data_IF_623545019559
#
_entry.id   IF_623545019559
#
_cell.length_a   1.000
_cell.length_b   1.000
_cell.length_c   1.000
_cell.angle_alpha   90.00
_cell.angle_beta   90.00
_cell.angle_gamma   90.00
#
_symmetry.space_group_name_H-M   'P 1'
#
loop_
_entity.id
_entity.type
_entity.pdbx_description
1 polymer ?
#
# COMPACT_ATOMS: atom_id res chain seq x y z
N UNK A 1 -13.06 -7.85 65.93
CA UNK A 1 -12.60 -9.03 67.14
C UNK A 1 -11.71 -9.34 66.51
N UNK A 2 -10.25 -9.42 65.92
CA UNK A 2 -9.22 -10.49 66.26
C UNK A 2 -8.97 -11.69 65.28
N UNK A 3 -7.42 -11.87 64.99
CA UNK A 3 -6.44 -11.02 65.73
C UNK A 3 -5.70 -12.43 64.68
N UNK A 4 -4.50 -12.03 63.87
CA UNK A 4 -2.95 -12.05 64.24
C UNK A 4 -3.14 -14.05 63.90
N UNK A 5 -1.80 -14.81 63.47
CA UNK A 5 -0.34 -13.86 63.20
C UNK A 5 0.39 -14.81 62.69
N UNK A 6 1.13 -14.36 62.02
CA UNK A 6 2.70 -14.09 62.18
C UNK A 6 3.79 -15.47 62.00
N UNK A 7 4.79 -15.61 61.13
CA UNK A 7 6.05 -15.26 61.46
C UNK A 7 7.02 -15.41 60.36
N UNK A 8 7.81 -14.02 60.00
CA UNK A 8 9.35 -13.70 60.80
C UNK A 8 10.14 -14.66 60.41
N UNK A 9 11.38 -14.42 59.76
CA UNK A 9 11.67 -13.20 59.62
C UNK A 9 13.27 -12.89 58.97
N UNK A 10 13.78 -12.00 58.96
CA UNK A 10 15.33 -11.35 58.97
C UNK A 10 16.31 -11.68 58.29
N UNK A 11 17.41 -10.96 57.12
CA UNK A 11 18.27 -10.02 58.33
C UNK A 11 18.97 -9.47 57.16
N UNK A 12 20.16 -8.54 56.65
CA UNK A 12 20.40 -7.41 57.74
C UNK A 12 21.30 -6.32 56.12
N UNK A 13 20.93 -4.83 56.84
CA UNK A 13 22.36 -4.21 56.42
C UNK A 13 23.57 -4.10 55.47
N UNK A 14 23.91 -2.95 55.38
CA UNK A 14 24.04 -1.25 55.52
C UNK A 14 24.67 -1.10 54.54
N UNK A 15 23.98 0.32 54.16
CA UNK A 15 25.01 1.42 54.38
C UNK A 15 25.95 1.80 53.88
N UNK A 16 26.48 3.18 52.51
CA UNK A 16 26.71 4.64 53.53
C UNK A 16 26.51 5.59 51.76
N UNK A 17 26.11 6.04 52.07
CA UNK A 17 26.08 7.45 51.92
C UNK A 17 26.94 8.45 50.80
N UNK A 18 27.01 9.38 50.05
CA UNK A 18 26.39 11.04 50.28
C UNK A 18 26.98 11.48 49.03
N UNK A 19 26.25 12.60 49.14
CA UNK A 19 26.67 14.09 48.37
C UNK A 19 27.23 13.87 46.37
N UNK A 20 27.55 14.92 46.20
CA UNK A 20 26.92 15.78 45.64
C UNK A 20 27.34 16.53 44.16
N UNK A 21 26.27 17.46 43.31
CA UNK A 21 27.31 18.30 42.57
C UNK A 21 28.33 18.40 42.23
N UNK A 22 28.97 18.75 40.59
CA UNK A 22 29.21 20.02 40.00
C UNK A 22 30.58 19.81 39.87
N UNK A 23 30.52 20.12 38.35
CA UNK A 23 32.39 21.27 37.91
C UNK A 23 33.17 20.73 36.54
N UNK A 24 32.74 21.32 35.90
CA UNK A 24 33.80 21.80 34.63
C UNK A 24 35.54 21.20 34.88
N UNK A 25 36.31 20.76 34.21
CA UNK A 25 37.69 21.28 33.84
C UNK A 25 38.16 20.05 33.23
N UNK A 26 38.71 20.35 31.92
CA UNK A 26 40.18 19.98 30.96
C UNK A 26 41.24 18.78 31.63
N UNK A 27 41.47 17.87 30.58
CA UNK A 27 42.95 17.69 30.73
C UNK A 27 43.02 16.94 29.04
N UNK A 28 44.07 17.59 28.54
CA UNK A 28 45.08 16.38 27.55
C UNK A 28 45.65 15.51 27.68
N UNK A 29 45.72 14.36 26.44
CA UNK A 29 47.30 13.77 26.42
C UNK A 29 46.58 12.83 25.24
N UNK A 30 47.95 12.33 24.36
CA UNK A 30 48.02 12.00 23.35
C UNK A 30 48.50 10.50 23.23
N UNK A 31 48.35 10.29 21.94
CA UNK A 31 49.09 8.74 21.43
C UNK A 31 48.97 7.66 21.62
N UNK A 32 48.93 6.31 20.50
CA UNK A 32 50.02 6.09 19.48
C UNK A 32 49.66 5.50 18.42
N UNK A 33 50.75 5.07 17.87
CA UNK A 33 51.09 4.31 16.50
C UNK A 33 51.01 2.76 16.52
N UNK A 34 50.33 2.24 15.11
CA UNK A 34 50.31 0.49 15.08
C UNK A 34 51.74 0.43 13.56
N UNK A 35 52.72 -0.48 14.07
CA UNK A 35 53.36 -1.12 12.82
C UNK A 35 52.81 -2.39 11.97
N UNK A 36 53.27 -2.05 10.23
CA UNK A 36 53.33 -3.30 9.85
C UNK A 36 53.15 -4.80 9.33
N UNK A 37 52.47 -5.04 8.24
CA UNK A 37 52.90 -5.97 7.47
C UNK A 37 53.11 -7.61 7.24
N UNK A 38 51.82 -8.04 6.56
CA UNK A 38 52.14 -9.49 5.85
C UNK A 38 50.55 -9.61 4.99
N UNK A 39 50.84 -10.23 3.86
CA UNK A 39 51.96 -10.77 2.82
C UNK A 39 51.15 -12.09 1.93
N UNK A 40 51.33 -11.71 0.65
CA UNK A 40 50.66 -12.68 -0.18
C UNK A 40 49.90 -13.16 -0.88
N UNK A 41 49.13 -13.15 -1.89
CA UNK A 41 49.34 -14.02 -3.20
C UNK A 41 48.88 -14.01 -4.77
N UNK A 42 48.95 -14.34 -5.64
CA UNK A 42 49.49 -14.28 -7.12
C UNK A 42 48.25 -14.55 -7.79
N UNK A 43 48.08 -13.73 -8.68
CA UNK A 43 47.77 -13.99 -10.38
C UNK A 43 47.15 -14.83 -10.86
N UNK A 44 46.11 -14.72 -11.98
CA UNK A 44 46.11 -15.44 -13.47
C UNK A 44 44.21 -15.47 -13.63
N UNK A 45 43.76 -15.40 -14.99
CA UNK A 45 44.38 -14.85 -15.82
C UNK A 45 43.14 -14.58 -16.80
N UNK A 46 42.80 -14.05 -17.99
CA UNK A 46 42.06 -14.39 -18.96
C UNK A 46 42.33 -13.73 -20.48
N UNK A 47 42.39 -13.98 -21.54
CA UNK A 47 43.55 -12.86 -22.56
C UNK A 47 42.48 -12.66 -23.75
N UNK A 48 42.55 -11.91 -24.72
CA UNK A 48 42.26 -11.25 -25.49
C UNK A 48 41.43 -11.55 -27.09
N UNK A 49 41.01 -10.20 -27.55
CA UNK A 49 40.80 -10.08 -28.87
C UNK A 49 41.49 -9.02 -29.28
N UNK A 50 43.22 -8.98 -30.09
CA UNK A 50 43.50 -9.80 -31.37
C UNK A 50 42.56 -8.83 -32.45
N UNK A 51 43.80 -7.87 -33.39
CA UNK A 51 44.67 -7.66 -34.28
C UNK A 51 44.79 -6.96 -34.60
N UNK A 52 46.31 -6.34 -34.38
CA UNK A 52 47.28 -6.38 -35.49
C UNK A 52 46.93 -5.07 -36.44
N UNK A 53 48.24 -4.16 -36.82
CA UNK A 53 49.66 -4.48 -37.17
C UNK A 53 50.33 -3.21 -36.93
N UNK A 54 51.32 -2.66 -36.92
CA UNK A 54 52.55 -3.20 -36.40
C UNK A 54 53.88 -2.22 -37.62
N UNK A 55 54.64 -2.15 -37.17
CA UNK A 55 55.90 -1.63 -36.91
C UNK A 55 56.20 0.05 -36.67
N UNK A 56 57.04 0.65 -35.98
CA UNK A 56 58.37 0.25 -35.01
C UNK A 56 59.63 0.48 -36.26
N UNK A 57 60.26 1.14 -35.50
CA UNK A 57 61.81 1.01 -34.70
C UNK A 57 62.30 1.98 -34.75
N UNK A 58 63.39 2.99 -33.83
CA UNK A 58 63.87 2.60 -32.94
C UNK A 58 64.61 3.88 -32.08
N UNK A 59 64.47 3.82 -30.73
CA UNK A 59 65.70 4.45 -30.19
C UNK A 59 67.22 4.47 -30.50
N UNK A 60 68.11 5.33 -29.65
CA UNK A 60 67.78 6.04 -28.50
C UNK A 60 69.47 6.74 -28.17
N UNK A 61 69.07 7.76 -27.60
CA UNK A 61 69.88 8.83 -26.48
C UNK A 61 71.36 9.16 -27.01
N UNK A 62 71.32 10.78 -26.61
CA UNK A 62 72.94 11.13 -26.29
C UNK A 62 72.19 12.21 -25.49
N UNK A 63 73.80 12.74 -24.32
CA UNK A 63 74.00 13.25 -23.01
C UNK A 63 73.36 15.06 -22.97
N UNK A 64 73.27 15.30 -22.09
CA UNK A 64 73.55 16.81 -21.64
C UNK A 64 74.79 17.53 -21.73
N UNK A 65 75.07 18.99 -21.86
CA UNK A 65 75.66 19.96 -21.15
C UNK A 65 75.85 21.00 -22.12
N UNK A 66 76.39 22.68 -21.82
CA UNK A 66 75.29 23.37 -21.88
C UNK A 66 75.78 24.52 -23.30
N UNK A 67 74.99 25.43 -23.01
CA UNK A 67 75.18 26.54 -23.91
C UNK A 67 74.25 27.55 -23.69
N UNK A 68 74.67 28.47 -23.33
CA UNK A 68 74.32 30.26 -23.00
C UNK A 68 74.27 30.97 -24.74
N UNK A 69 73.13 31.06 -25.54
CA UNK A 69 73.21 32.61 -24.76
C UNK A 69 72.41 33.24 -25.19
N UNK A 70 71.99 34.43 -24.55
CA UNK A 70 71.09 36.01 -25.11
C UNK A 70 69.87 35.85 -25.07
N UNK A 71 69.23 37.11 -24.21
CA UNK A 71 67.75 37.68 -24.27
C UNK A 71 67.53 38.05 -25.58
N UNK A 72 66.26 37.60 -26.05
CA UNK A 72 65.77 38.80 -26.91
C UNK A 72 64.37 39.54 -26.48
N UNK A 73 64.09 40.21 -25.76
CA UNK A 73 62.88 40.65 -25.03
C UNK A 73 61.79 40.85 -25.45
N UNK A 74 60.41 40.07 -25.67
CA UNK A 74 59.57 40.29 -25.93
C UNK A 74 58.79 41.07 -25.32
N UNK A 75 58.17 41.79 -25.67
CA UNK A 75 57.33 43.52 -25.52
C UNK A 75 56.31 43.05 -24.58
N UNK A 76 56.20 42.61 -23.45
CA UNK A 76 54.66 42.68 -22.93
C UNK A 76 54.37 44.01 -22.79
N UNK A 77 53.34 44.05 -23.61
CA UNK A 77 52.20 45.08 -23.33
C UNK A 77 51.65 44.86 -22.45
N UNK A 78 52.25 46.00 -21.59
CA UNK A 78 51.33 46.38 -20.34
C UNK A 78 49.98 47.28 -20.68
N UNK A 79 48.83 46.56 -20.86
CA UNK A 79 47.82 46.98 -20.64
C UNK A 79 47.54 47.47 -19.09
N UNK A 80 47.98 48.73 -18.72
CA UNK A 80 48.10 49.55 -17.53
C UNK A 80 46.27 49.40 -17.01
N UNK A 81 45.63 48.22 -16.51
CA UNK A 81 44.29 48.61 -15.28
C UNK A 81 44.67 50.19 -14.79
N UNK A 82 44.25 51.12 -15.39
CA UNK A 82 43.99 52.12 -14.12
C UNK A 82 43.06 51.40 -12.94
N UNK A 83 44.08 51.33 -12.19
CA UNK A 83 43.19 51.57 -10.82
C UNK A 83 42.73 52.10 -10.38
N UNK A 84 41.82 53.21 -10.70
CA UNK A 84 40.51 54.27 -10.00
C UNK A 84 41.50 53.89 -9.14
N UNK A 85 42.15 54.86 -8.15
CA UNK A 85 42.55 54.88 -6.53
C UNK A 85 41.13 55.27 -5.75
N UNK A 86 40.34 54.51 -5.61
CA UNK A 86 38.88 54.81 -4.43
C UNK A 86 39.47 54.53 -2.96
N UNK A 87 39.94 55.49 -2.50
CA UNK A 87 40.84 54.99 -0.88
C UNK A 87 39.37 54.03 -0.05
N UNK A 88 40.64 53.27 0.13
CA UNK A 88 39.95 52.43 1.32
C UNK A 88 38.49 52.82 1.90
N UNK A 89 38.60 53.90 2.77
CA UNK A 89 38.39 54.67 3.66
C UNK A 89 36.60 55.13 2.62
N UNK A 90 36.39 55.53 1.71
CA UNK A 90 35.73 56.25 1.25
C UNK A 90 34.43 54.94 0.72
N UNK A 91 35.21 53.75 0.06
CA UNK A 91 34.55 52.26 -0.32
C UNK A 91 33.87 51.63 1.49
N UNK A 92 34.57 51.62 2.42
CA UNK A 92 33.84 51.44 3.58
C UNK A 92 32.44 52.06 3.73
N UNK A 93 31.90 52.86 3.86
CA UNK A 93 30.67 53.66 4.06
C UNK A 93 29.77 53.36 3.32
N UNK A 94 30.28 52.84 2.06
CA UNK A 94 29.96 52.85 0.61
C UNK A 94 28.85 51.56 0.65
N UNK A 95 29.78 50.44 0.94
CA UNK A 95 29.40 49.47 1.01
C UNK A 95 28.40 49.36 2.93
N UNK A 96 28.93 50.11 3.63
CA UNK A 96 28.20 49.97 4.59
C UNK A 96 26.52 50.62 5.15
N UNK A 97 26.21 51.73 3.94
CA UNK A 97 25.26 52.17 3.96
C UNK A 97 24.57 51.48 2.76
N UNK A 98 25.15 51.10 1.99
CA UNK A 98 24.72 50.23 0.76
C UNK A 98 24.16 48.60 1.31
N UNK A 99 25.12 48.29 1.95
CA UNK A 99 24.38 47.34 2.74
C UNK A 99 23.58 47.43 3.93
N UNK A 100 23.80 48.25 4.41
CA UNK A 100 21.79 49.04 5.21
C UNK A 100 21.05 49.41 4.48
N UNK A 101 20.71 49.85 3.45
CA UNK A 101 19.91 50.22 2.66
C UNK A 101 19.12 49.16 2.43
N UNK A 102 20.11 47.63 1.61
CA UNK A 102 19.30 46.70 1.53
C UNK A 102 19.20 45.73 2.52
N UNK A 103 19.67 45.62 3.62
CA UNK A 103 19.97 44.50 4.65
C UNK A 103 18.64 45.38 5.44
N UNK A 104 18.43 46.35 5.80
CA UNK A 104 17.22 46.66 6.62
C UNK A 104 15.80 46.47 6.47
N UNK A 105 15.40 47.01 4.62
CA UNK A 105 14.52 46.45 4.33
C UNK A 105 14.43 44.91 4.24
N UNK A 106 15.13 44.55 3.61
CA UNK A 106 15.09 42.50 3.80
C UNK A 106 14.74 42.00 5.35
N UNK A 107 15.89 42.91 6.11
CA UNK A 107 15.54 41.99 7.87
C UNK A 107 14.27 42.66 8.09
N UNK A 108 13.46 43.96 8.16
CA UNK A 108 12.87 44.55 8.84
C UNK A 108 11.15 44.66 7.81
N UNK A 109 11.68 44.25 6.63
CA UNK A 109 10.45 43.76 5.51
C UNK A 109 9.56 42.32 5.57
N UNK A 110 10.55 41.87 6.16
CA UNK A 110 10.10 40.70 6.12
C UNK A 110 9.84 39.24 5.02
N UNK A 111 10.59 39.94 3.76
CA UNK A 111 10.13 39.07 2.69
C UNK A 111 10.77 38.11 2.40
N UNK A 112 10.09 36.98 1.77
CA UNK A 112 10.16 35.86 1.42
C UNK A 112 9.34 35.71 0.47
N UNK A 113 10.43 34.75 -0.54
CA UNK A 113 9.89 34.84 -2.18
C UNK A 113 9.49 33.43 -1.84
N UNK A 114 8.65 32.47 -2.50
CA UNK A 114 8.48 30.88 -2.91
C UNK A 114 8.66 30.74 -4.16
N UNK A 115 9.14 29.91 -4.45
CA UNK A 115 9.64 29.45 -5.63
C UNK A 115 8.17 28.84 -6.21
N UNK A 116 7.63 28.58 -7.92
CA UNK A 116 6.63 28.27 -8.77
C UNK A 116 5.92 26.85 -8.21
N UNK A 117 7.41 26.29 -7.99
CA UNK A 117 7.26 24.73 -7.72
C UNK A 117 8.25 24.56 -6.06
N UNK A 118 7.49 25.54 -5.32
CA UNK A 118 7.79 25.75 -3.93
C UNK A 118 6.60 25.51 -3.38
N UNK A 119 6.48 24.98 -1.95
CA UNK A 119 5.50 25.34 -0.91
C UNK A 119 6.48 25.83 0.47
N UNK A 120 5.75 27.18 0.91
CA UNK A 120 6.57 27.46 2.19
C UNK A 120 5.91 27.49 3.72
N UNK A 121 6.60 26.30 4.07
CA UNK A 121 6.09 25.94 5.46
C UNK A 121 6.56 26.86 6.49
N UNK A 122 5.45 27.31 7.21
CA UNK A 122 5.53 28.58 8.69
C UNK A 122 5.27 28.31 9.31
N UNK A 123 6.97 28.86 10.16
CA UNK A 123 7.40 27.79 11.94
C UNK A 123 6.87 29.78 12.44
N UNK A 124 6.22 29.96 13.67
CA UNK A 124 6.69 30.97 14.44
C UNK A 124 7.32 30.45 15.42
N UNK A 125 8.34 31.29 15.80
CA UNK A 125 9.26 30.79 16.81
C UNK A 125 8.71 31.17 18.02
N UNK A 126 8.27 32.36 17.88
CA UNK A 126 7.52 33.21 19.56
C UNK A 126 6.05 33.87 19.34
N UNK A 127 5.17 33.89 20.40
CA UNK A 127 3.93 34.93 19.62
C UNK A 127 4.45 36.08 21.41
N UNK A 128 4.10 37.14 20.76
CA UNK A 128 4.07 38.44 22.11
C UNK A 128 3.09 38.33 22.83
N UNK A 129 1.89 37.66 22.99
CA UNK A 129 0.76 37.29 23.33
C UNK A 129 0.94 36.28 24.42
N UNK A 130 1.91 35.42 24.15
CA UNK A 130 1.93 34.36 25.36
C UNK A 130 1.22 32.77 25.03
N UNK A 131 0.44 33.06 23.73
CA UNK A 131 -0.63 31.86 23.31
C UNK A 131 0.55 31.13 23.06
N UNK A 132 1.12 29.92 23.75
CA UNK A 132 1.57 28.93 23.37
C UNK A 132 0.15 27.72 22.77
N UNK A 133 0.91 26.25 21.70
CA UNK A 133 0.26 25.12 21.46
C UNK A 133 -0.52 24.69 22.61
N UNK A 134 -2.01 24.69 22.40
CA UNK A 134 -2.97 23.21 22.84
C UNK A 134 -1.94 21.98 23.37
N UNK A 135 -1.80 21.65 24.46
CA UNK A 135 -1.41 20.56 25.13
C UNK A 135 -2.06 19.36 24.04
N UNK A 136 -1.16 18.81 23.29
CA UNK A 136 -1.24 17.26 22.34
C UNK A 136 -1.44 17.76 20.96
N UNK A 137 -1.23 18.88 20.60
CA UNK A 137 -1.35 19.66 19.09
C UNK A 137 -0.23 19.86 18.60
N UNK A 138 0.25 19.84 17.08
CA UNK A 138 1.57 19.95 17.03
C UNK A 138 1.59 21.57 15.93
N UNK A 139 0.43 21.57 15.06
CA UNK A 139 0.24 23.03 14.39
C UNK A 139 -0.51 23.66 14.87
N UNK A 140 -0.39 24.93 14.97
CA UNK A 140 -0.90 25.90 15.06
C UNK A 140 -1.76 26.49 13.91
N UNK A 141 -2.87 26.94 14.29
CA UNK A 141 -4.48 27.10 13.83
C UNK A 141 -4.65 28.45 14.04
N UNK A 142 -4.15 29.38 15.04
CA UNK A 142 -4.28 30.72 15.34
C UNK A 142 -3.40 32.02 15.61
N UNK A 143 -1.94 31.37 14.93
CA UNK A 143 -1.04 32.46 15.08
C UNK A 143 -0.31 31.86 16.04
N UNK A 144 -0.33 31.12 17.17
CA UNK A 144 0.59 30.37 18.07
C UNK A 144 1.74 29.86 18.19
N UNK A 145 2.54 30.08 18.48
CA UNK A 145 4.30 29.51 18.75
C UNK A 145 4.26 27.75 17.88
N UNK A 146 4.83 27.67 16.98
CA UNK A 146 4.64 26.67 16.31
C UNK A 146 4.39 26.50 14.66
N UNK A 147 4.71 25.21 14.11
CA UNK A 147 4.20 25.00 12.73
C UNK A 147 2.97 25.59 12.57
N UNK A 148 2.86 26.41 11.64
CA UNK A 148 1.32 26.48 11.69
C UNK A 148 0.97 25.77 10.52
N UNK A 149 -0.65 26.10 10.40
CA UNK A 149 -0.93 25.44 9.12
C UNK A 149 -1.64 25.40 7.66
N UNK A 150 -1.84 27.14 7.72
CA UNK A 150 -1.33 27.73 6.65
C UNK A 150 -0.23 27.48 5.79
N UNK A 151 0.21 27.58 4.36
CA UNK A 151 1.50 27.21 3.80
C UNK A 151 1.31 28.34 2.90
N UNK A 152 2.81 28.91 2.58
CA UNK A 152 2.64 29.87 1.65
C UNK A 152 2.69 29.49 0.27
N UNK A 153 1.74 30.08 -1.01
CA UNK A 153 1.69 30.01 -2.21
C UNK A 153 3.19 30.33 -3.23
N UNK A 154 3.50 30.07 -3.93
CA UNK A 154 4.37 30.73 -4.96
C UNK A 154 4.38 32.50 -4.94
N UNK A 155 5.29 33.16 -4.52
CA UNK A 155 5.06 34.08 -4.94
C UNK A 155 5.81 35.24 -3.87
N UNK A 156 5.47 36.35 -3.45
CA UNK A 156 6.25 37.52 -2.89
C UNK A 156 5.29 37.86 -1.68
N UNK A 157 5.86 37.34 -0.20
CA UNK A 157 5.00 37.30 0.59
C UNK A 157 6.00 38.23 1.74
N UNK A 158 5.37 39.05 2.22
CA UNK A 158 5.85 40.28 3.51
C UNK A 158 5.44 40.21 4.81
N UNK A 159 6.23 40.34 5.99
CA UNK A 159 5.55 40.09 7.50
C UNK A 159 6.06 38.94 7.79
N UNK A 160 6.90 38.03 6.72
CA UNK A 160 7.65 37.07 7.50
C UNK A 160 9.39 37.13 8.02
N UNK A 161 9.25 38.33 9.28
CA UNK A 161 10.82 38.36 10.03
C UNK A 161 11.21 37.37 9.84
N UNK A 162 12.48 37.44 9.83
CA UNK A 162 13.63 35.80 10.62
C UNK A 162 13.73 35.73 11.54
N UNK A 163 13.38 36.51 12.67
CA UNK A 163 13.30 37.01 14.05
C UNK A 163 12.17 36.25 14.57
N UNK A 164 11.06 36.39 14.15
CA UNK A 164 9.75 35.59 14.76
C UNK A 164 9.55 34.89 13.78
N UNK A 165 9.40 34.46 12.87
CA UNK A 165 9.29 33.41 11.68
C UNK A 165 10.45 32.39 11.23
N UNK A 166 10.46 31.64 10.71
CA UNK A 166 11.29 30.88 10.10
C UNK A 166 9.79 30.12 8.85
N UNK A 167 10.83 30.28 7.79
CA UNK A 167 9.76 29.44 6.56
C UNK A 167 11.02 28.80 6.17
N UNK A 168 10.15 27.26 5.88
CA UNK A 168 10.82 26.37 5.24
C UNK A 168 10.46 26.32 4.05
N UNK A 169 11.36 26.43 2.42
CA UNK A 169 10.66 25.87 1.68
C UNK A 169 10.86 24.34 0.96
N UNK A 170 9.91 23.73 0.55
CA UNK A 170 9.77 22.64 0.16
C UNK A 170 9.10 22.49 -1.22
N UNK A 171 9.73 21.04 -1.85
CA UNK A 171 9.47 20.65 -3.03
C UNK A 171 7.85 20.25 -3.04
N UNK A 172 6.96 20.99 -4.46
CA UNK A 172 5.57 20.00 -4.23
C UNK A 172 6.01 19.00 -4.21
N UNK A 173 4.96 18.04 -3.98
CA UNK A 173 4.68 16.89 -4.31
C UNK A 173 3.71 16.67 -5.22
N UNK A 174 4.80 16.17 -6.19
CA UNK A 174 4.64 15.33 -7.73
C UNK A 174 4.34 13.97 -7.92
N UNK A 175 2.84 13.54 -8.02
CA UNK A 175 2.23 12.09 -7.71
C UNK A 175 2.14 11.71 -9.47
N UNK A 176 3.43 10.92 -10.07
CA UNK A 176 3.03 10.17 -10.93
C UNK A 176 2.32 9.72 -11.67
N UNK A 177 1.37 9.70 -13.06
CA UNK A 177 1.29 9.07 -13.80
C UNK A 177 0.89 7.20 -12.97
N UNK A 178 -0.03 6.76 -13.11
CA UNK A 178 -0.34 5.39 -12.96
C UNK A 178 0.59 4.79 -11.03
N UNK A 179 0.07 6.04 -10.54
CA UNK A 179 0.19 5.63 -8.76
C UNK A 179 -0.64 6.37 -8.03
N UNK A 180 -0.78 6.20 -6.62
CA UNK A 180 -1.21 6.71 -5.81
C UNK A 180 -0.30 6.92 -4.55
N UNK A 181 -0.86 7.93 -3.95
CA UNK A 181 -0.29 8.43 -3.07
C UNK A 181 -1.15 8.57 -1.44
N UNK A 182 -0.53 7.89 -0.76
CA UNK A 182 -1.24 7.86 0.67
C UNK A 182 -0.40 8.67 1.82
N UNK A 183 -1.27 9.56 2.59
CA UNK A 183 -1.46 10.30 3.69
C UNK A 183 -1.44 10.20 5.01
N UNK A 184 -0.59 10.37 5.77
CA UNK A 184 -0.35 10.07 7.44
C UNK A 184 -0.50 11.63 7.74
N UNK A 185 -1.12 11.66 8.55
CA UNK A 185 -1.28 13.16 9.11
C UNK A 185 -0.69 13.29 10.50
N UNK A 186 -0.02 14.05 11.17
CA UNK A 186 0.74 14.00 12.35
C UNK A 186 0.27 14.55 13.50
N UNK A 187 -1.14 15.40 12.73
CA UNK A 187 -1.99 16.16 13.72
C UNK A 187 -3.21 15.90 13.62
N UNK A 188 -4.16 16.13 14.61
CA UNK A 188 -5.56 15.49 14.25
C UNK A 188 -6.54 15.54 15.77
N UNK A 189 -7.50 15.15 15.37
CA UNK A 189 -8.49 14.63 16.18
C UNK A 189 -7.89 13.00 16.72
N UNK A 190 -7.98 11.99 17.74
CA UNK A 190 -7.71 10.94 17.77
C UNK A 190 -8.81 10.19 16.69
N UNK A 191 -8.23 9.26 16.28
CA UNK A 191 -8.69 7.92 15.61
C UNK A 191 -9.49 7.25 16.49
N UNK A 192 -11.04 7.02 16.59
CA UNK A 192 -11.32 6.25 17.27
C UNK A 192 -11.01 4.41 17.50
N UNK A 193 -11.06 4.08 18.93
CA UNK A 193 -10.59 2.94 18.57
C UNK A 193 -11.53 1.71 17.73
N UNK A 194 -12.33 2.23 17.53
CA UNK A 194 -13.18 1.02 16.71
C UNK A 194 -12.64 1.17 15.09
N UNK A 195 -12.08 2.05 14.49
CA UNK A 195 -11.22 2.60 13.23
C UNK A 195 -9.89 2.09 13.05
N UNK A 196 -9.35 1.88 12.05
CA UNK A 196 -8.25 1.87 12.21
C UNK A 196 -7.60 2.69 10.90
N UNK A 197 -7.96 3.50 9.75
CA UNK A 197 -8.05 4.82 9.31
C UNK A 197 -9.03 5.97 9.87
N UNK A 198 -8.01 7.19 9.35
CA UNK A 198 -8.77 8.58 9.79
C UNK A 198 -10.05 8.39 8.36
N UNK A 199 -10.72 9.17 8.58
CA UNK A 199 -11.88 9.55 8.55
C UNK A 199 -11.63 10.45 6.80
N UNK A 200 -11.73 10.55 5.88
CA UNK A 200 -12.32 11.40 4.70
C UNK A 200 -12.72 13.03 4.95
N UNK A 201 -11.89 13.62 5.06
CA UNK A 201 -12.25 15.22 5.47
C UNK A 201 -12.03 15.93 4.18
N UNK A 202 -13.46 17.14 3.66
CA UNK A 202 -12.92 17.94 2.58
C UNK A 202 -12.25 18.97 3.17
N UNK A 203 -11.03 19.38 2.26
CA UNK A 203 -9.89 20.06 2.62
C UNK A 203 -8.85 20.29 1.02
N UNK A 204 -9.28 20.26 -0.15
CA UNK A 204 -8.85 20.37 -1.14
C UNK A 204 -7.79 19.02 -1.16
N UNK A 205 -7.75 17.90 -1.47
CA UNK A 205 -6.99 17.06 -1.49
C UNK A 205 -5.49 17.41 -0.19
N UNK A 206 -5.99 17.18 0.31
CA UNK A 206 -5.22 17.67 1.80
C UNK A 206 -4.04 18.82 1.72
N UNK A 207 -4.60 19.87 0.30
CA UNK A 207 -3.46 21.14 0.37
C UNK A 207 -3.90 21.67 1.52
N UNK A 208 -5.33 21.98 2.19
CA UNK A 208 -5.89 23.02 2.88
C UNK A 208 -5.63 22.19 4.49
N UNK A 209 -4.16 22.67 5.10
CA UNK A 209 -4.57 21.82 6.47
C UNK A 209 -5.33 22.41 7.55
N UNK A 210 -5.27 23.72 7.14
CA UNK A 210 -6.35 24.26 8.01
C UNK A 210 -7.55 24.04 7.92
N UNK A 211 -8.74 23.89 6.89
CA UNK A 211 -9.73 23.14 6.85
C UNK A 211 -9.98 21.83 7.08
N UNK A 212 -8.52 20.61 6.70
CA UNK A 212 -8.66 19.57 7.42
C UNK A 212 -8.58 19.44 9.11
N UNK A 213 -7.95 20.49 10.10
CA UNK A 213 -8.06 20.42 11.31
C UNK A 213 -9.64 20.96 11.57
N UNK A 214 -10.22 21.81 11.54
CA UNK A 214 -10.91 22.45 11.78
C UNK A 214 -12.45 21.43 11.08
N UNK A 215 -12.31 20.85 9.90
CA UNK A 215 -13.36 20.17 9.82
C UNK A 215 -13.19 18.70 10.34
N UNK A 216 -12.52 18.57 11.79
CA UNK A 216 -12.55 17.40 12.30
C UNK A 216 -11.50 16.33 11.92
N UNK A 217 -10.40 16.70 11.10
CA UNK A 217 -9.42 15.49 10.72
C UNK A 217 -8.90 14.87 11.15
N UNK A 218 -8.72 13.83 11.42
CA UNK A 218 -8.11 12.69 12.09
C UNK A 218 -6.61 12.46 12.36
N UNK A 219 -5.86 12.39 13.49
CA UNK A 219 -4.72 11.72 13.37
C UNK A 219 -3.97 10.33 12.59
N UNK A 220 -3.02 10.12 12.06
CA UNK A 220 -2.42 8.53 11.59
C UNK A 220 -2.95 8.62 10.34
N UNK A 221 -2.65 7.27 9.83
CA UNK A 221 -2.88 6.83 8.36
C UNK A 221 -4.67 7.23 8.38
N UNK A 222 -4.18 7.67 6.99
CA UNK A 222 -5.72 8.15 6.17
C UNK A 222 -6.12 7.02 5.49
N UNK A 223 -7.65 7.43 5.26
CA UNK A 223 -8.20 6.00 4.54
C UNK A 223 -7.89 7.15 3.13
N UNK A 224 -7.98 8.16 2.79
CA UNK A 224 -8.04 9.16 1.62
C UNK A 224 -6.89 9.30 1.27
N UNK A 225 -6.63 9.12 -0.32
CA UNK A 225 -5.30 9.06 -1.09
C UNK A 225 -5.17 10.25 -1.88
N UNK A 226 -4.55 10.41 -2.58
CA UNK A 226 -3.82 11.60 -4.24
C UNK A 226 -3.82 10.51 -5.11
N UNK A 227 -4.35 10.62 -6.22
CA UNK A 227 -4.20 10.42 -7.56
C UNK A 227 -3.44 11.30 -7.95
N UNK A 228 -3.14 11.22 -9.45
CA UNK A 228 -1.45 11.16 -10.28
C UNK A 228 -2.24 12.91 -10.55
N UNK A 229 -0.98 14.06 -9.97
CA UNK A 229 -0.98 15.08 -9.65
C UNK A 229 0.11 15.57 -9.44
N UNK A 230 0.59 17.39 -9.08
CA UNK A 230 0.73 18.27 -8.39
C UNK A 230 -0.10 18.62 -7.27
N UNK A 231 0.31 18.83 -6.22
CA UNK A 231 -0.33 18.87 -4.83
C UNK A 231 0.99 19.98 -4.34
N UNK A 232 0.10 20.50 -3.45
CA UNK A 232 0.69 21.91 -2.34
C UNK A 232 0.77 21.52 -0.94
N UNK A 233 1.19 20.35 -0.47
CA UNK A 233 1.29 19.80 0.83
C UNK A 233 1.97 20.75 1.63
N UNK A 234 0.99 20.65 3.20
CA UNK A 234 1.83 20.73 4.49
C UNK A 234 2.87 20.32 4.60
N UNK A 235 3.88 19.36 3.92
CA UNK A 235 4.53 18.25 4.49
C UNK A 235 4.56 18.15 6.08
N UNK A 236 5.01 19.04 7.21
CA UNK A 236 5.12 19.27 8.39
C UNK A 236 3.77 18.55 9.21
N UNK A 237 2.73 18.84 8.45
CA UNK A 237 1.06 17.67 8.95
C UNK A 237 1.25 16.68 8.10
N UNK A 238 1.02 16.66 6.88
CA UNK A 238 0.89 15.67 6.12
C UNK A 238 2.71 14.84 5.55
N UNK A 239 2.75 13.66 6.08
CA UNK A 239 3.64 12.61 5.19
C UNK A 239 3.01 11.81 4.40
N UNK A 240 3.29 12.21 3.51
CA UNK A 240 2.67 11.69 1.40
C UNK A 240 4.00 10.65 1.47
N UNK A 241 3.46 9.33 0.79
CA UNK A 241 4.01 8.16 0.90
C UNK A 241 3.69 7.60 -0.64
N UNK A 242 4.27 7.48 -1.44
CA UNK A 242 4.42 7.56 -2.96
C UNK A 242 5.50 6.58 -3.25
N UNK A 243 5.31 5.71 -4.42
CA UNK A 243 5.81 3.99 -5.03
C UNK A 243 7.82 4.90 -4.89
N UNK A 244 8.50 6.49 -4.47
CA UNK A 244 9.06 6.25 -4.61
C UNK A 244 10.07 6.29 -3.20
N UNK A 245 9.11 6.40 -2.24
CA UNK A 245 9.71 6.41 -0.85
C UNK A 245 8.74 5.36 -0.02
N UNK A 246 8.14 4.29 -0.78
CA UNK A 246 7.42 3.22 0.18
C UNK A 246 8.48 2.22 1.09
N UNK A 247 9.05 2.25 0.77
CA UNK A 247 10.27 1.28 1.18
C UNK A 247 10.92 1.61 2.55
N UNK A 248 11.05 3.19 2.73
CA UNK A 248 11.18 3.56 3.71
C UNK A 248 10.18 3.70 5.13
N UNK A 249 8.98 3.09 4.48
CA UNK A 249 7.53 3.07 5.19
C UNK A 249 7.08 1.77 5.26
N UNK A 250 7.83 0.59 4.68
CA UNK A 250 7.54 -0.75 4.82
C UNK A 250 6.45 -1.22 4.50
N UNK A 251 6.56 -0.34 2.71
CA UNK A 251 5.33 -0.74 2.03
C UNK A 251 6.46 -1.24 0.65
N UNK A 252 5.46 -1.78 -0.41
CA UNK A 252 6.50 -2.17 -1.72
C UNK A 252 5.72 -0.76 -2.55
N UNK A 253 6.79 -0.67 -3.68
CA UNK A 253 6.56 0.41 -4.61
C UNK A 253 5.30 0.49 -5.63
N UNK A 254 4.96 -1.43 -5.61
CA UNK A 254 4.08 -2.00 -6.24
C UNK A 254 2.55 -2.03 -5.59
N UNK A 255 2.25 -2.02 -4.71
CA UNK A 255 1.38 -1.10 -3.89
C UNK A 255 0.93 0.06 -3.96
N UNK A 256 1.30 0.93 -4.34
CA UNK A 256 1.05 1.94 -4.49
C UNK A 256 0.56 2.70 -6.21
N UNK A 257 1.01 1.08 -6.93
CA UNK A 257 0.65 1.71 -8.00
C UNK A 257 -0.98 1.58 -8.24
N UNK A 258 -1.58 1.91 -9.57
CA UNK A 258 -2.91 1.92 -10.02
C UNK A 258 -2.98 0.13 -9.92
N UNK A 259 -3.67 -0.27 -9.78
CA UNK A 259 -4.27 -1.84 -9.43
C UNK A 259 -4.57 -2.72 -10.74
N UNK A 260 -3.68 -3.41 -11.62
CA UNK A 260 -4.57 -3.83 -12.62
C UNK A 260 -4.72 -5.46 -12.75
N UNK A 261 -6.19 -5.35 -12.60
CA UNK A 261 -6.98 -6.65 -12.86
C UNK A 261 -6.72 -7.28 -14.24
N UNK A 262 -6.06 -8.66 -14.47
CA UNK A 262 -6.32 -9.15 -15.30
C UNK A 262 -7.73 -9.63 -16.22
N UNK A 263 -7.76 -9.93 -17.53
CA UNK A 263 -9.21 -9.97 -18.07
C UNK A 263 -9.58 -11.42 -17.74
N UNK A 264 -8.74 -12.18 -17.75
CA UNK A 264 -9.02 -13.80 -17.35
C UNK A 264 -9.10 -13.86 -15.85
N UNK A 265 -9.68 -12.99 -15.13
CA UNK A 265 -9.54 -13.32 -13.67
C UNK A 265 -9.89 -11.84 -12.60
N UNK A 266 -10.61 -12.53 -11.77
CA UNK A 266 -11.78 -11.92 -10.74
C UNK A 266 -11.07 -11.71 -9.68
N UNK A 267 -11.20 -10.31 -9.34
CA UNK A 267 -10.24 -9.98 -8.14
C UNK A 267 -11.54 -10.34 -6.73
N UNK A 268 -10.91 -10.54 -5.67
CA UNK A 268 -11.88 -11.54 -4.45
C UNK A 268 -10.80 -9.98 -3.60
N UNK A 269 -12.48 -9.79 -3.16
CA UNK A 269 -11.51 -8.51 -1.99
C UNK A 269 -11.65 -8.70 -0.64
N UNK A 270 -10.76 -7.82 0.49
CA UNK A 270 -10.89 -7.91 1.59
C UNK A 270 -10.33 -6.87 2.12
N UNK A 271 -11.31 -6.34 2.61
CA UNK A 271 -11.33 -4.80 3.36
C UNK A 271 -10.91 -5.09 4.70
N UNK A 272 -10.05 -4.15 5.45
CA UNK A 272 -9.07 -3.91 6.22
C UNK A 272 -9.64 -3.65 7.26
N UNK A 273 -10.86 -2.39 7.04
CA UNK A 273 -11.48 -1.37 8.06
C UNK A 273 -12.98 -1.51 8.25
N UNK A 274 -13.17 -1.20 9.08
CA UNK A 274 -15.20 -0.86 9.32
C UNK A 274 -15.21 -1.65 10.07
N UNK A 275 -16.49 -2.40 10.23
CA UNK A 275 -17.64 -2.59 11.34
C UNK A 275 -17.60 -4.19 11.09
N UNK A 276 -17.11 -4.89 12.21
CA UNK A 276 -16.56 -6.42 12.60
C UNK A 276 -17.85 -7.43 11.38
N UNK A 277 -17.51 -8.38 10.68
CA UNK A 277 -18.27 -9.11 10.11
C UNK A 277 -19.19 -10.08 11.25
N UNK A 278 -20.50 -9.55 11.18
CA UNK A 278 -21.38 -10.49 12.38
C UNK A 278 -21.02 -12.75 12.45
N UNK A 279 -21.06 -12.58 13.20
CA UNK A 279 -20.84 -13.73 13.80
C UNK A 279 -21.85 -15.00 13.23
N UNK A 280 -21.44 -16.30 12.49
CA UNK A 280 -21.72 -16.86 11.32
C UNK A 280 -21.94 -16.34 10.12
N UNK A 281 -21.39 -15.32 9.90
CA UNK A 281 -20.97 -14.61 8.18
C UNK A 281 -19.90 -14.74 7.62
N UNK A 282 -19.22 -15.55 6.50
CA UNK A 282 -18.66 -15.72 5.73
C UNK A 282 -17.78 -14.38 4.92
N UNK A 283 -18.34 -13.36 4.38
CA UNK A 283 -18.49 -11.72 3.99
C UNK A 283 -19.06 -10.83 4.08
N UNK A 284 -18.77 -9.76 4.17
CA UNK A 284 -19.63 -8.60 4.39
C UNK A 284 -20.44 -8.72 3.32
N UNK A 285 -21.56 -7.37 3.00
CA UNK A 285 -22.90 -7.54 2.29
C UNK A 285 -22.30 -6.39 1.28
N UNK A 286 -23.07 -6.90 -0.19
CA UNK A 286 -22.81 -5.82 -1.38
C UNK A 286 -23.36 -4.28 -0.18
N UNK A 287 -22.21 -3.13 -0.44
CA UNK A 287 -22.40 -1.41 -0.33
C UNK A 287 -22.48 -0.67 -2.09
N UNK A 288 -23.16 -0.45 -1.77
CA UNK A 288 -23.86 0.40 -3.07
C UNK A 288 -23.08 1.83 -3.12
N UNK A 289 -22.80 2.21 -4.17
CA UNK A 289 -22.62 3.81 -4.39
C UNK A 289 -20.53 4.32 -4.12
N UNK A 290 -20.28 3.04 -3.69
CA UNK A 290 -19.05 3.76 -2.73
C UNK A 290 -17.25 3.61 -4.09
N UNK A 291 -17.81 3.32 -5.68
CA UNK A 291 -17.91 2.64 -6.72
C UNK A 291 -16.59 2.15 -6.74
N UNK A 292 -16.23 0.52 -6.19
CA UNK A 292 -15.77 -0.93 -6.25
C UNK A 292 -14.71 -0.50 -5.68
N UNK A 293 -14.63 -0.13 -4.04
CA UNK A 293 -13.74 0.36 -3.15
C UNK A 293 -12.90 1.10 -3.38
N UNK A 294 -12.75 2.44 -4.51
CA UNK A 294 -12.06 3.11 -4.34
C UNK A 294 -12.95 4.53 -3.42
N UNK A 295 -13.94 4.95 -3.04
CA UNK A 295 -14.21 5.54 -2.20
C UNK A 295 -14.34 4.81 -0.79
N UNK A 296 -13.55 4.34 -0.01
CA UNK A 296 -13.40 3.49 1.40
C UNK A 296 -14.51 4.78 2.54
N UNK A 297 -14.87 5.65 2.52
CA UNK A 297 -15.48 7.04 3.74
C UNK A 297 -16.83 6.38 2.88
N UNK A 298 -17.50 6.53 1.79
CA UNK A 298 -19.05 5.84 1.26
C UNK A 298 -19.63 4.31 1.85
N UNK A 299 -17.84 3.43 1.39
CA UNK A 299 -18.18 2.46 1.81
C UNK A 299 -18.20 1.81 3.43
N UNK A 300 -17.76 2.43 4.16
CA UNK A 300 -17.76 2.76 5.76
C UNK A 300 -19.27 3.10 6.71
N UNK A 301 -19.45 4.43 5.57
CA UNK A 301 -20.74 5.05 5.55
C UNK A 301 -22.25 4.14 5.74
N UNK A 302 -22.09 3.47 4.41
CA UNK A 302 -23.10 2.12 4.13
C UNK A 302 -23.14 1.04 4.92
N UNK A 303 -22.42 0.79 6.49
CA UNK A 303 -22.05 -0.08 7.33
C UNK A 303 -21.42 -1.44 6.51
N UNK A 304 -20.18 -1.05 5.37
CA UNK A 304 -19.17 -1.83 5.35
C UNK A 304 -18.59 -2.52 6.27
N UNK A 305 -18.64 -3.56 5.68
CA UNK A 305 -17.57 -4.62 7.03
C UNK A 305 -16.21 -4.85 6.81
N UNK A 306 -15.50 -5.42 7.45
CA UNK A 306 -14.26 -5.92 7.30
C UNK A 306 -14.11 -7.06 7.34
N UNK A 307 -13.14 -7.58 6.72
CA UNK A 307 -13.16 -8.57 6.11
C UNK A 307 -13.30 -9.44 4.57
N UNK A 308 -13.25 -11.05 3.94
CA UNK A 308 -13.76 -11.27 2.77
C UNK A 308 -15.19 -10.52 2.83
N UNK A 309 -15.19 -9.54 0.90
CA UNK A 309 -16.51 -8.66 0.54
C UNK A 309 -17.28 -10.06 -0.65
N UNK A 310 -17.86 -9.98 -0.63
CA UNK A 310 -19.34 -10.64 -1.28
C UNK A 310 -18.75 -10.30 -2.81
N UNK A 311 -18.87 -8.71 -2.90
CA UNK A 311 -18.39 -8.30 -3.84
C UNK A 311 -17.37 -8.61 -4.47
N UNK A 312 -17.08 -8.92 -6.33
CA UNK A 312 -15.79 -9.02 -6.73
C UNK A 312 -15.43 -7.61 -7.74
N UNK A 313 -14.48 -7.79 -7.54
CA UNK A 313 -13.84 -6.68 -8.30
C UNK A 313 -13.45 -7.53 -10.38
N UNK A 314 -14.08 -6.86 -11.30
CA UNK A 314 -14.19 -7.15 -12.57
C UNK A 314 -12.45 -6.40 -13.15
N UNK A 315 -12.35 -6.97 -13.85
CA UNK A 315 -10.99 -7.11 -15.07
C UNK A 315 -10.61 -5.35 -15.38
N UNK A 316 -9.98 -4.90 -14.53
CA UNK A 316 -9.68 -3.26 -15.22
C UNK A 316 -8.55 -2.40 -14.26
N UNK A 317 -8.74 -1.43 -14.10
CA UNK A 317 -7.44 -0.61 -13.62
C UNK A 317 -8.24 0.17 -12.52
N UNK A 318 -7.79 0.15 -11.77
CA UNK A 318 -8.61 0.70 -9.64
C UNK A 318 -7.46 1.51 -9.53
N UNK A 319 -8.02 2.60 -8.39
CA UNK A 319 -7.29 3.45 -7.60
C UNK A 319 -8.21 2.70 -5.84
N UNK A 320 -7.06 1.71 -5.79
CA UNK A 320 -7.38 0.96 -4.50
C UNK A 320 -5.97 1.38 -3.44
N UNK A 321 -6.91 2.34 -2.29
CA UNK A 321 -5.92 2.10 -0.99
C UNK A 321 -5.34 0.85 -0.27
N UNK A 322 -4.18 0.49 -0.42
CA UNK A 322 -3.75 -0.97 0.29
C UNK A 322 -4.08 -1.17 1.82
N UNK A 323 -4.22 0.13 2.69
CA UNK A 323 -4.25 0.08 3.85
C UNK A 323 -6.01 -0.51 3.93
N UNK A 324 -6.69 -0.10 3.29
CA UNK A 324 -8.29 -0.16 3.12
C UNK A 324 -8.39 -1.81 2.71
N UNK A 325 -8.00 -2.04 1.46
CA UNK A 325 -8.25 -3.23 0.76
C UNK A 325 -7.37 -3.65 0.53
N UNK A 326 -6.93 -5.29 -0.09
CA UNK A 326 -6.49 -5.95 -0.57
C UNK A 326 -7.61 -6.73 -1.55
N UNK A 327 -6.75 -7.41 -2.54
CA UNK A 327 -7.03 -7.64 -3.47
C UNK A 327 -6.37 -9.33 -3.90
N UNK A 328 -7.19 -9.81 -4.00
CA UNK A 328 -6.31 -11.34 -4.37
C UNK A 328 -6.75 -11.63 -6.24
N UNK A 329 -6.26 -12.24 -6.95
CA UNK A 329 -6.87 -12.28 -8.08
C UNK A 329 -6.97 -13.68 -8.59
N UNK A 330 -8.16 -14.42 -9.14
CA UNK A 330 -8.28 -15.50 -8.39
C UNK A 330 -8.81 -15.53 -10.34
N UNK A 331 -8.66 -16.58 -10.94
CA UNK A 331 -9.46 -17.23 -12.44
C UNK A 331 -10.56 -16.96 -12.27
N UNK A 332 -11.38 -16.48 -13.44
CA UNK A 332 -12.51 -16.59 -13.58
C UNK A 332 -13.30 -18.02 -13.46
N UNK A 333 -14.27 -18.34 -13.03
CA UNK A 333 -15.27 -19.79 -13.30
C UNK A 333 -15.48 -19.75 -14.74
N UNK A 334 -14.93 -21.16 -15.21
CA UNK A 334 -15.06 -21.32 -16.71
C UNK A 334 -16.09 -22.67 -16.72
N UNK A 335 -17.63 -22.55 -17.23
CA UNK A 335 -18.36 -23.54 -17.28
C UNK A 335 -18.35 -24.07 -19.14
N UNK A 336 -17.75 -25.45 -19.31
CA UNK A 336 -17.64 -25.57 -20.40
C UNK A 336 -18.98 -26.02 -21.28
N UNK A 337 -19.16 -25.85 -22.64
CA UNK A 337 -20.13 -25.89 -23.16
C UNK A 337 -20.26 -28.07 -22.61
N UNK A 338 -21.69 -28.36 -22.93
CA UNK A 338 -22.61 -29.24 -22.36
C UNK A 338 -22.27 -29.28 -20.80
N UNK A 339 -22.39 -28.66 -20.22
CA UNK A 339 -22.19 -28.47 -18.79
C UNK A 339 -22.95 -26.70 -18.45
N UNK A 340 -23.52 -27.40 -17.12
CA UNK A 340 -24.14 -26.24 -16.81
C UNK A 340 -23.23 -26.05 -14.90
N UNK A 341 -23.45 -24.78 -14.47
CA UNK A 341 -22.83 -24.67 -13.27
C UNK A 341 -23.82 -23.73 -12.00
N UNK A 342 -23.71 -25.01 -11.31
CA UNK A 342 -25.15 -24.92 -10.60
C UNK A 342 -24.31 -23.98 -8.95
N UNK A 343 -24.38 -23.24 -8.74
CA UNK A 343 -23.82 -22.28 -7.45
C UNK A 343 -24.64 -23.02 -6.43
N UNK A 344 -23.57 -22.74 -5.52
CA UNK A 344 -23.93 -23.10 -3.78
C UNK A 344 -22.95 -22.08 -3.44
N UNK A 345 -24.18 -21.19 -2.73
CA UNK A 345 -23.69 -19.65 -2.04
C UNK A 345 -23.46 -20.27 -0.33
N UNK A 346 -22.49 -19.60 0.13
CA UNK A 346 -22.52 -19.61 2.09
C UNK A 346 -22.78 -18.53 2.37
N UNK A 347 -22.97 -17.47 1.50
CA UNK A 347 -23.50 -16.34 1.66
C UNK A 347 -24.80 -15.06 1.31
N UNK A 348 -25.07 -13.85 1.41
CA UNK A 348 -26.04 -13.48 0.99
C UNK A 348 -27.35 -13.34 2.01
N UNK A 349 -28.32 -12.99 1.70
CA UNK A 349 -29.70 -12.62 2.44
C UNK A 349 -30.28 -14.18 2.96
N UNK A 350 -30.64 -13.69 4.13
CA UNK A 350 -31.84 -15.33 4.45
C UNK A 350 -32.41 -16.50 3.42
N UNK A 351 -32.31 -17.23 4.37
CA UNK A 351 -32.89 -18.36 3.48
C UNK A 351 -34.18 -18.42 2.70
N UNK A 352 -34.90 -17.78 1.71
CA UNK A 352 -36.12 -17.75 1.22
C UNK A 352 -36.20 -19.11 0.22
N UNK A 353 -36.92 -20.30 0.72
CA UNK A 353 -36.86 -21.55 -0.33
C UNK A 353 -38.29 -20.84 -1.78
N UNK A 354 -37.69 -21.28 -2.52
CA UNK A 354 -38.53 -21.35 -4.20
C UNK A 354 -38.96 -22.58 -4.42
N UNK A 355 -38.68 -23.31 -4.21
CA UNK A 355 -38.43 -24.47 -4.53
C UNK A 355 -40.35 -24.72 -5.20
N UNK A 356 -41.13 -24.71 -4.23
CA UNK A 356 -42.62 -24.77 -4.19
C UNK A 356 -43.21 -26.24 -3.36
N UNK A 357 -44.04 -26.30 -3.33
CA UNK A 357 -44.84 -27.28 -1.74
C UNK A 357 -44.24 -28.57 -2.45
N UNK A 358 -44.04 -28.69 -4.00
CA UNK A 358 -43.85 -29.92 -4.51
C UNK A 358 -42.63 -30.76 -4.39
N UNK A 359 -41.40 -29.72 -4.03
CA UNK A 359 -40.23 -30.12 -4.11
C UNK A 359 -40.00 -30.40 -2.42
N UNK A 360 -39.88 -31.81 -1.69
CA UNK A 360 -39.58 -31.77 -0.27
C UNK A 360 -38.54 -31.93 0.36
N UNK A 361 -37.38 -32.34 -1.05
CA UNK A 361 -35.58 -32.68 -0.36
C UNK A 361 -34.60 -31.73 -0.94
N UNK A 362 -34.68 -31.05 -0.21
CA UNK A 362 -33.91 -29.64 0.13
C UNK A 362 -34.78 -28.08 -0.32
N UNK A 363 -34.05 -26.88 -0.34
CA UNK A 363 -34.49 -25.68 -0.58
C UNK A 363 -33.40 -24.98 -1.48
N UNK A 364 -34.00 -24.65 -2.80
CA UNK A 364 -33.50 -23.73 -4.07
C UNK A 364 -33.55 -22.51 -3.54
N UNK A 365 -32.94 -21.25 -3.81
CA UNK A 365 -32.99 -19.50 -3.28
C UNK A 365 -32.50 -19.06 -4.45
N UNK A 366 -33.15 -17.76 -4.23
CA UNK A 366 -32.70 -17.15 -5.56
C UNK A 366 -31.26 -16.61 -5.80
N UNK A 367 -30.82 -15.90 -6.66
CA UNK A 367 -29.10 -15.26 -6.67
C UNK A 367 -29.61 -14.30 -5.69
N UNK A 368 -28.28 -14.31 -4.98
CA UNK A 368 -27.83 -13.19 -3.54
C UNK A 368 -28.60 -13.77 -2.39
N UNK A 369 -29.20 -14.80 -2.30
CA UNK A 369 -29.49 -16.04 -1.02
C UNK A 369 -28.48 -16.70 -0.85
N UNK A 370 -28.26 -17.41 0.53
CA UNK A 370 -27.24 -18.25 1.25
C UNK A 370 -28.21 -19.73 0.50
N UNK A 371 -27.72 -20.38 -0.17
CA UNK A 371 -27.86 -21.50 -0.15
C UNK A 371 -27.75 -22.36 -1.47
N UNK A 372 -28.62 -23.09 -2.35
CA UNK A 372 -28.35 -23.54 -3.45
C UNK A 372 -29.34 -22.49 -4.89
N UNK A 373 -28.52 -22.16 -5.61
CA UNK A 373 -29.29 -21.48 -6.50
C UNK A 373 -30.64 -22.16 -7.56
N UNK A 374 -31.53 -21.45 -7.80
CA UNK A 374 -32.54 -22.38 -8.65
C UNK A 374 -32.71 -22.14 -9.83
N UNK A 375 -31.52 -20.70 -10.49
CA UNK A 375 -30.95 -20.67 -11.68
C UNK A 375 -29.55 -21.07 -11.96
N UNK A 376 -29.68 -21.99 -12.96
CA UNK A 376 -27.75 -22.01 -12.92
C UNK A 376 -27.38 -21.39 -13.80
N UNK A 377 -25.92 -21.49 -13.91
CA UNK A 377 -25.07 -20.42 -14.99
C UNK A 377 -24.72 -21.59 -15.99
N UNK A 378 -25.61 -20.78 -17.19
CA UNK A 378 -24.92 -21.51 -18.65
C UNK A 378 -23.41 -21.35 -18.92
N UNK A 379 -23.12 -22.00 -20.08
CA UNK A 379 -21.82 -22.40 -20.19
C UNK A 379 -20.87 -20.87 -21.09
N UNK A 380 -19.87 -20.35 -20.22
CA UNK A 380 -18.84 -19.41 -19.96
C UNK A 380 -17.83 -18.68 -19.32
N UNK A 381 -17.68 -17.66 -19.07
CA UNK A 381 -16.65 -17.41 -18.12
C UNK A 381 -17.64 -16.50 -16.69
N UNK A 382 -17.71 -17.10 -15.92
CA UNK A 382 -18.70 -15.63 -14.71
C UNK A 382 -17.22 -16.10 -13.78
N UNK A 383 -17.78 -14.45 -12.93
CA UNK A 383 -17.33 -13.44 -12.16
C UNK A 383 -17.24 -13.91 -10.37
N UNK A 384 -17.20 -15.41 -10.34
CA UNK A 384 -17.64 -15.90 -8.92
C UNK A 384 -16.68 -15.63 -8.23
N UNK A 385 -16.74 -15.55 -7.19
CA UNK A 385 -15.94 -15.27 -5.45
C UNK A 385 -15.87 -16.92 -5.30
N UNK A 386 -14.99 -17.24 -5.36
CA UNK A 386 -14.58 -18.68 -5.07
C UNK A 386 -14.18 -19.01 -3.41
N UNK A 387 -14.17 -18.09 -2.65
CA UNK A 387 -14.05 -18.11 -1.15
C UNK A 387 -15.40 -18.12 -0.74
N UNK A 388 -16.48 -17.82 -1.08
CA UNK A 388 -17.87 -17.97 -0.84
C UNK A 388 -18.94 -18.42 -1.02
N UNK A 389 -18.81 -18.64 -2.58
CA UNK A 389 -19.33 -19.65 -3.37
C UNK A 389 -18.97 -21.13 -3.51
N UNK A 390 -19.40 -22.42 -4.05
CA UNK A 390 -19.13 -23.14 -4.93
C UNK A 390 -19.23 -23.36 -6.10
N UNK A 391 -18.95 -23.77 -6.74
CA UNK A 391 -19.41 -24.26 -8.25
C UNK A 391 -19.30 -25.50 -8.56
N UNK A 392 -20.55 -25.95 -8.74
CA UNK A 392 -20.53 -27.65 -9.00
C UNK A 392 -21.17 -27.85 -10.86
N UNK A 393 -20.43 -28.20 -11.45
CA UNK A 393 -20.71 -28.49 -13.24
C UNK A 393 -21.62 -29.85 -13.20
N UNK A 394 -22.54 -29.71 -13.89
CA UNK A 394 -23.45 -30.45 -14.05
C UNK A 394 -23.27 -30.83 -15.78
N UNK A 395 -23.24 -31.91 -15.90
CA UNK A 395 -23.55 -32.24 -17.52
C UNK A 395 -24.94 -32.32 -18.12
N UNK A 396 -25.26 -31.29 -19.23
CA UNK A 396 -26.71 -31.61 -19.69
C UNK A 396 -26.57 -32.56 -20.86
N UNK A 397 -25.55 -33.50 -20.91
CA UNK A 397 -25.44 -34.28 -21.69
C UNK A 397 -26.06 -35.50 -21.78
N UNK A 398 -26.13 -36.50 -22.84
CA UNK A 398 -26.98 -37.85 -21.77
C UNK A 398 -25.82 -38.41 -21.26
N UNK A 399 -25.60 -38.99 -20.07
CA UNK A 399 -24.88 -39.40 -19.62
C UNK A 399 -25.62 -41.23 -19.77
N UNK A 400 -23.90 -41.70 -19.98
CA UNK A 400 -24.52 -43.15 -19.93
C UNK A 400 -23.53 -43.67 -18.92
N UNK A 401 -24.51 -44.71 -18.16
CA UNK A 401 -23.66 -45.09 -17.05
C UNK A 401 -24.05 -46.92 -17.64
N UNK A 402 -22.76 -47.65 -17.32
CA UNK A 402 -22.39 -49.32 -17.90
C UNK A 402 -22.32 -49.66 -16.47
N UNK A 403 -22.99 -50.68 -16.19
CA UNK A 403 -23.12 -51.55 -15.17
C UNK A 403 -21.88 -53.57 -15.66
N UNK A 404 -21.10 -52.82 -16.28
CA UNK A 404 -19.84 -53.62 -16.98
C UNK A 404 -18.26 -53.11 -16.30
N UNK A 405 -17.37 -53.67 -16.71
CA UNK A 405 -16.03 -53.29 -16.82
C UNK A 405 -15.35 -52.57 -17.82
N UNK A 406 -16.63 -51.52 -18.50
CA UNK A 406 -16.09 -50.44 -19.49
C UNK A 406 -17.02 -49.51 -18.70
N UNK A 407 -15.72 -48.45 -18.69
CA UNK A 407 -15.77 -46.86 -18.61
C UNK A 407 -16.16 -45.95 -19.32
N UNK A 408 -16.98 -45.16 -19.52
CA UNK A 408 -17.69 -44.29 -20.54
C UNK A 408 -17.01 -42.78 -20.34
N UNK A 409 -16.82 -41.82 -21.15
CA UNK A 409 -16.22 -40.49 -21.42
C UNK A 409 -16.79 -39.53 -20.00
N UNK A 410 -17.32 -39.74 -19.07
CA UNK A 410 -17.72 -39.04 -18.13
C UNK A 410 -16.96 -39.44 -16.81
N UNK A 411 -16.60 -40.81 -16.65
CA UNK A 411 -16.04 -41.78 -15.86
C UNK A 411 -16.84 -41.74 -14.79
N UNK A 412 -18.14 -41.39 -14.71
CA UNK A 412 -19.23 -41.26 -13.35
C UNK A 412 -18.98 -43.21 -13.14
N UNK A 413 -19.08 -44.16 -14.23
CA UNK A 413 -19.42 -45.46 -14.52
C UNK A 413 -18.40 -46.04 -14.04
N UNK A 414 -16.91 -45.31 -13.47
CA UNK A 414 -16.01 -46.11 -13.79
C UNK A 414 -15.81 -46.88 -11.56
N UNK A 415 -16.93 -46.54 -11.11
CA UNK A 415 -16.68 -47.94 -10.00
C UNK A 415 -17.97 -48.88 -10.14
N UNK A 416 -18.78 -48.76 -11.27
CA UNK A 416 -19.81 -50.01 -11.62
C UNK A 416 -19.29 -51.00 -11.98
N UNK A 417 -20.05 -52.19 -11.34
CA UNK A 417 -19.40 -53.73 -11.97
C UNK A 417 -20.68 -53.87 -12.50
N UNK A 418 -20.54 -55.66 -13.15
CA UNK A 418 -21.80 -56.36 -13.17
C UNK A 418 -22.66 -56.90 -11.91
N UNK A 419 -23.87 -56.94 -12.26
CA UNK A 419 -24.97 -57.04 -11.00
C UNK A 419 -25.11 -59.24 -11.02
N UNK A 420 -24.47 -59.49 -10.28
CA UNK A 420 -24.72 -61.00 -9.77
C UNK A 420 -26.45 -61.31 -9.23
N UNK A 421 -27.32 -61.19 -10.27
CA UNK A 421 -28.90 -61.32 -9.74
C UNK A 421 -28.93 -63.21 -9.63
N UNK A 422 -30.03 -63.65 -8.73
CA UNK A 422 -30.46 -64.76 -8.66
C UNK A 422 -31.64 -64.83 -8.74
N UNK A 423 -32.42 -65.48 -10.08
CA UNK A 423 -33.65 -65.58 -10.55
C UNK A 423 -34.75 -66.54 -9.69
N UNK A 424 -35.88 -66.33 -9.65
CA UNK A 424 -36.89 -66.91 -8.96
C UNK A 424 -36.99 -68.39 -8.75
N UNK A 425 -36.16 -69.23 -9.81
CA UNK A 425 -36.04 -70.81 -10.06
C UNK A 425 -34.21 -71.42 -9.29
N UNK A 426 -33.94 -69.93 -8.83
CA UNK A 426 -32.55 -70.35 -8.45
C UNK A 426 -31.33 -70.08 -8.90
N UNK A 427 -31.24 -69.67 -10.04
CA UNK A 427 -30.19 -69.77 -11.30
C UNK A 427 -29.53 -68.93 -10.32
N UNK A 428 -28.04 -68.51 -10.51
CA UNK A 428 -27.13 -66.94 -10.28
C UNK A 428 -26.97 -66.62 -11.88
N UNK A 429 -26.97 -65.58 -12.36
CA UNK A 429 -26.29 -65.30 -13.60
C UNK A 429 -25.84 -63.61 -13.36
N UNK A 430 -24.49 -62.83 -13.67
CA UNK A 430 -23.89 -61.83 -14.09
C UNK A 430 -24.86 -61.13 -15.03
N UNK A 431 -25.62 -59.46 -14.60
CA UNK A 431 -25.86 -59.37 -15.76
C UNK A 431 -25.51 -57.84 -15.86
N UNK A 432 -24.89 -57.36 -16.64
CA UNK A 432 -24.46 -56.12 -17.55
C UNK A 432 -25.85 -55.23 -17.82
N UNK A 433 -25.77 -54.19 -17.19
CA UNK A 433 -26.73 -53.02 -17.65
C UNK A 433 -26.64 -51.84 -18.45
N UNK A 434 -27.45 -51.43 -19.06
CA UNK A 434 -26.49 -49.87 -19.35
C UNK A 434 -27.80 -48.82 -19.24
N UNK A 435 -27.59 -47.62 -18.34
CA UNK A 435 -28.86 -46.84 -18.14
C UNK A 435 -28.75 -45.42 -18.15
N UNK A 436 -28.84 -44.66 -19.32
CA UNK A 436 -28.81 -43.45 -19.74
C UNK A 436 -30.01 -42.42 -19.16
N UNK A 437 -28.86 -40.86 -18.46
CA UNK A 437 -29.75 -40.29 -18.04
C UNK A 437 -29.42 -38.98 -18.44
N UNK A 438 -30.41 -38.05 -18.53
CA UNK A 438 -30.42 -36.90 -18.78
C UNK A 438 -30.38 -35.62 -17.84
N UNK A 439 -30.01 -34.70 -17.38
CA UNK A 439 -30.39 -33.59 -16.44
C UNK A 439 -30.58 -31.92 -17.19
N UNK A 440 -31.74 -32.23 -17.59
CA UNK A 440 -32.36 -30.55 -18.01
C UNK A 440 -31.37 -29.75 -16.91
N UNK A 441 -31.04 -28.45 -17.93
CA UNK A 441 -30.27 -27.21 -17.17
C UNK A 441 -31.40 -26.59 -16.08
N UNK A 442 -32.91 -26.51 -16.33
CA UNK A 442 -33.23 -26.13 -15.42
C UNK A 442 -33.93 -27.05 -14.18
N UNK A 443 -33.34 -28.59 -14.28
CA UNK A 443 -33.26 -29.24 -13.21
C UNK A 443 -31.94 -29.66 -12.46
N UNK A 444 -30.89 -29.59 -12.87
CA UNK A 444 -29.69 -29.40 -12.40
C UNK A 444 -29.63 -28.59 -10.55
N UNK A 445 -30.09 -27.76 -10.79
CA UNK A 445 -30.47 -27.27 -8.91
C UNK A 445 -31.04 -28.00 -8.38
N UNK A 446 -32.36 -28.91 -8.79
CA UNK A 446 -32.62 -29.73 -7.84
C UNK A 446 -31.82 -30.58 -7.42
N UNK A 447 -31.54 -31.93 -8.71
CA UNK A 447 -30.32 -32.66 -8.17
C UNK A 447 -29.26 -32.61 -7.44
N UNK A 448 -28.47 -31.03 -7.71
CA UNK A 448 -26.93 -30.97 -6.23
C UNK A 448 -28.11 -30.40 -5.26
N UNK A 449 -28.93 -30.13 -4.84
CA UNK A 449 -29.83 -29.76 -3.92
C UNK A 449 -30.32 -31.26 -3.34
N UNK A 450 -30.47 -32.38 -3.59
CA UNK A 450 -31.01 -33.67 -3.07
C UNK A 450 -29.49 -34.31 -2.62
N UNK A 451 -28.72 -34.45 -3.80
CA UNK A 451 -27.63 -35.34 -3.42
C UNK A 451 -26.18 -34.56 -3.41
N UNK A 452 -26.40 -32.90 -3.40
CA UNK A 452 -24.87 -32.63 -3.41
C UNK A 452 -23.85 -32.92 -4.29
N UNK A 453 -23.72 -33.67 -4.97
CA UNK A 453 -23.40 -33.82 -6.32
C UNK A 453 -23.30 -35.06 -7.43
N UNK A 454 -23.08 -34.91 -8.79
CA UNK A 454 -23.54 -35.73 -9.57
C UNK A 454 -22.88 -37.38 -9.06
N UNK A 455 -21.69 -36.96 -8.80
CA UNK A 455 -21.38 -38.77 -8.33
C UNK A 455 -21.92 -39.37 -7.55
N UNK A 456 -22.87 -38.60 -6.24
CA UNK A 456 -23.55 -39.60 -5.64
C UNK A 456 -24.72 -39.54 -5.65
N UNK A 457 -25.09 -38.84 -6.55
CA UNK A 457 -26.07 -39.57 -7.81
C UNK A 457 -26.18 -40.73 -8.09
N UNK A 458 -24.68 -40.80 -8.84
CA UNK A 458 -24.49 -42.71 -9.40
C UNK A 458 -24.69 -43.80 -8.05
N UNK A 459 -23.74 -43.20 -7.18
CA UNK A 459 -23.81 -43.89 -6.05
C UNK A 459 -25.26 -44.21 -5.41
N UNK A 460 -25.80 -43.64 -4.92
CA UNK A 460 -27.08 -43.73 -4.36
C UNK A 460 -27.98 -44.49 -5.47
N UNK A 461 -28.16 -44.44 -6.70
CA UNK A 461 -28.37 -45.63 -7.31
C UNK A 461 -28.01 -47.27 -7.34
N UNK A 462 -26.71 -47.06 -6.61
CA UNK A 462 -26.23 -48.69 -6.67
C UNK A 462 -26.95 -49.37 -4.92
N UNK A 463 -27.35 -48.32 -4.06
CA UNK A 463 -28.07 -48.82 -2.81
C UNK A 463 -29.03 -49.20 -2.82
#
# INVERSE_FOLDING_TARGET
MKSFQSCVGTRKKNKVARFAASVVATLAIAAPASLAIAGTTNYASATPIKITTAKEITLASVQLSPAKPNITQLQTNQTQYQTAGIDPFVLIPILVVGGLVIFVPLFFGGLVVIGEREVGIVVRKFTLSGRGLPAGRLIALNGEAGLQADTLAPGWHWGYWPWQYSVRKESVVVVPQGEIALIVAADGESNPPERILGKIVDCDNYQDARKFLINGGEKGRQMGFLTAGTYRINTALFKVIMASNATAHGMTPEQLRVYSLASDKVGIVTTLDGVPISAGELAGPIIEGHDNFQNGQKFINGGGRRGLQEQTLLSGSWNLNPWFVQVEQVPMTEIPIGYVGVVISFVGKAHQDVSGAAFTHGNLVNPGHKGVWVEPLYPGKHPINSRIMKMELVPTTNIVLNWSDRTERHSYDAQLASLTVRSRDGFAFDLEVAQIIHVGALDAPKVISRVGAMQNLVDHVLE
#
